data_IF_546255286800
#
_entry.id   IF_546255286800
#
_cell.length_a   1.000
_cell.length_b   1.000
_cell.length_c   1.000
_cell.angle_alpha   90.00
_cell.angle_beta   90.00
_cell.angle_gamma   90.00
#
_symmetry.space_group_name_H-M   'P 1'
#
loop_
_entity.id
_entity.type
_entity.pdbx_description
1 polymer ?
#
# COMPACT_ATOMS: atom_id res chain seq x y z
N UNK A 1 0.52 -27.04 29.63
CA UNK A 1 1.10 -26.69 28.22
C UNK A 1 1.46 -25.25 28.76
N UNK A 2 1.99 -24.51 29.02
CA UNK A 2 2.52 -23.20 29.07
C UNK A 2 2.22 -22.02 27.60
N UNK A 3 0.88 -21.35 27.80
CA UNK A 3 1.05 -20.39 26.44
C UNK A 3 1.61 -19.40 26.46
N UNK A 4 2.80 -18.94 25.45
CA UNK A 4 3.73 -18.36 25.42
C UNK A 4 2.80 -16.75 25.55
N UNK A 5 3.34 -16.09 26.27
CA UNK A 5 2.55 -14.70 26.23
C UNK A 5 2.37 -14.31 25.06
N UNK A 6 1.61 -14.03 23.62
CA UNK A 6 1.63 -13.49 22.74
C UNK A 6 2.89 -11.64 22.84
N UNK A 7 3.47 -11.47 22.42
CA UNK A 7 4.35 -10.19 22.64
C UNK A 7 4.10 -9.68 21.90
N UNK A 8 3.33 -8.45 22.38
CA UNK A 8 2.67 -7.38 21.89
C UNK A 8 3.65 -5.89 22.06
N UNK A 9 3.85 -5.07 21.15
CA UNK A 9 4.58 -3.93 21.39
C UNK A 9 3.67 -3.20 20.94
N UNK A 10 3.84 -1.78 21.15
CA UNK A 10 3.38 -0.31 20.60
C UNK A 10 4.41 0.12 19.73
N UNK A 11 3.67 0.58 18.65
CA UNK A 11 5.09 0.97 17.56
C UNK A 11 4.39 1.50 16.88
N UNK A 12 5.21 2.84 16.26
CA UNK A 12 4.50 3.63 15.58
C UNK A 12 5.33 2.70 13.75
N UNK A 13 3.97 2.72 13.05
CA UNK A 13 3.64 1.87 11.93
C UNK A 13 3.09 2.73 11.14
N UNK A 14 3.65 2.60 9.25
CA UNK A 14 2.37 3.21 8.24
C UNK A 14 2.12 1.65 7.84
N UNK A 15 0.66 1.55 7.52
CA UNK A 15 -0.38 0.69 6.93
C UNK A 15 -0.63 1.48 5.61
N UNK A 16 -0.64 0.61 4.38
CA UNK A 16 -1.17 0.40 3.35
C UNK A 16 -2.40 -0.39 3.05
N UNK A 17 -3.56 0.51 2.64
CA UNK A 17 -4.48 -0.48 2.06
C UNK A 17 -4.61 -0.14 0.87
N UNK A 18 -4.66 -2.12 -0.24
CA UNK A 18 -5.30 -1.23 -1.65
C UNK A 18 -5.87 -2.18 -1.55
N UNK A 19 -6.79 -2.01 -2.74
CA UNK A 19 -8.22 -2.45 -3.40
C UNK A 19 -8.83 -2.57 -4.74
N UNK A 20 -9.26 -3.84 -5.37
CA UNK A 20 -9.53 -3.48 -6.54
C UNK A 20 -10.99 -2.26 -6.47
N UNK A 21 -11.19 -1.95 -7.57
CA UNK A 21 -12.68 -0.74 -7.89
C UNK A 21 -13.54 -1.90 -8.23
N UNK A 22 -14.22 -1.97 -7.88
CA UNK A 22 -15.68 -2.47 -9.00
C UNK A 22 -15.66 -4.15 -9.16
N UNK A 23 -14.33 -5.28 -7.92
CA UNK A 23 -14.02 -6.51 -7.96
C UNK A 23 -15.64 -7.10 -7.75
N UNK A 24 -15.47 -6.67 -6.15
CA UNK A 24 -16.65 -7.10 -5.80
C UNK A 24 -17.98 -7.28 -6.64
N UNK A 25 -18.77 -6.59 -7.32
CA UNK A 25 -19.80 -6.57 -8.07
C UNK A 25 -19.01 -7.67 -9.29
N UNK A 26 -17.95 -7.80 -9.71
CA UNK A 26 -17.74 -8.57 -10.95
C UNK A 26 -17.62 -9.73 -10.74
N UNK A 27 -16.79 -10.31 -9.22
CA UNK A 27 -16.71 -11.50 -8.78
C UNK A 27 -18.14 -12.65 -8.79
N UNK A 28 -19.15 -11.74 -8.58
CA UNK A 28 -20.57 -12.14 -8.27
C UNK A 28 -21.53 -12.86 -9.87
N UNK A 29 -20.44 -13.00 -10.91
CA UNK A 29 -20.63 -13.49 -11.74
C UNK A 29 -19.58 -14.17 -12.73
N UNK A 30 -18.54 -14.20 -11.88
CA UNK A 30 -17.61 -15.34 -12.36
C UNK A 30 -17.38 -16.77 -11.64
N UNK A 31 -17.11 -17.65 -12.38
CA UNK A 31 -16.78 -19.20 -11.57
C UNK A 31 -15.67 -18.66 -10.32
N UNK A 32 -15.20 -19.53 -9.79
CA UNK A 32 -14.38 -19.46 -8.80
C UNK A 32 -12.75 -19.06 -9.25
N UNK A 33 -12.92 -19.93 -10.37
CA UNK A 33 -11.68 -20.70 -11.18
C UNK A 33 -11.07 -19.21 -11.60
N UNK A 34 -12.02 -18.52 -12.61
CA UNK A 34 -11.69 -16.72 -13.36
C UNK A 34 -11.59 -16.19 -11.74
N UNK A 35 -12.18 -16.03 -11.18
CA UNK A 35 -11.84 -14.98 -9.68
C UNK A 35 -10.61 -15.47 -9.48
N UNK A 36 -10.16 -16.49 -8.94
CA UNK A 36 -8.19 -17.22 -8.83
C UNK A 36 -7.85 -16.48 -9.92
N UNK A 37 -7.94 -16.77 -11.24
CA UNK A 37 -7.12 -16.59 -12.12
C UNK A 37 -6.92 -15.16 -12.48
N UNK A 38 -8.00 -14.48 -12.51
CA UNK A 38 -7.48 -12.81 -12.28
C UNK A 38 -7.02 -12.25 -11.17
N UNK A 39 -7.17 -12.86 -9.79
CA UNK A 39 -6.51 -12.24 -8.26
C UNK A 39 -5.14 -12.22 -8.59
N UNK A 40 -4.53 -14.08 -8.78
CA UNK A 40 -3.25 -14.08 -8.26
C UNK A 40 -2.41 -13.51 -8.65
N UNK A 41 -2.38 -13.29 -10.32
CA UNK A 41 -1.17 -11.90 -10.63
C UNK A 41 -1.35 -10.57 -10.34
N UNK A 42 -2.64 -9.85 -9.66
CA UNK A 42 -2.82 -9.31 -8.71
C UNK A 42 -2.35 -9.12 -7.64
N UNK A 43 -2.44 -10.16 -6.89
CA UNK A 43 -1.94 -10.31 -5.35
C UNK A 43 -0.09 -10.19 -5.70
N UNK A 44 0.19 -11.13 -6.48
CA UNK A 44 1.81 -11.36 -6.85
C UNK A 44 2.51 -10.16 -7.08
N UNK A 45 1.97 -9.25 -8.14
CA UNK A 45 2.41 -8.21 -8.20
C UNK A 45 2.33 -7.20 -7.39
N UNK A 46 1.19 -6.77 -6.51
CA UNK A 46 1.37 -5.92 -5.23
C UNK A 46 2.30 -6.44 -3.95
N UNK A 47 2.29 -7.92 -3.71
CA UNK A 47 2.71 -7.96 -2.72
C UNK A 47 4.13 -7.97 -3.52
N UNK A 48 4.86 -8.03 -4.15
CA UNK A 48 5.94 -7.72 -4.92
C UNK A 48 6.84 -6.41 -5.00
N UNK A 49 6.09 -5.47 -5.07
CA UNK A 49 5.71 -3.81 -4.80
C UNK A 49 6.07 -3.76 -2.94
N UNK A 50 5.25 -3.94 -2.52
CA UNK A 50 5.16 -3.68 -1.10
C UNK A 50 6.57 -4.63 -0.38
N UNK A 51 7.04 -5.58 -0.62
CA UNK A 51 7.90 -6.35 0.24
C UNK A 51 9.52 -6.05 -0.62
N UNK A 52 9.51 -5.69 -2.05
CA UNK A 52 10.65 -4.32 -2.44
C UNK A 52 10.66 -3.31 -1.47
N UNK A 53 10.13 -2.59 -1.36
CA UNK A 53 10.14 -1.43 -0.30
C UNK A 53 10.03 -1.66 1.18
N UNK A 54 10.07 -2.84 1.32
CA UNK A 54 10.75 -3.41 2.66
C UNK A 54 9.13 -3.02 3.89
N UNK A 55 8.33 -3.53 2.74
CA UNK A 55 6.63 -3.92 3.38
C UNK A 55 6.17 -5.31 3.83
N UNK A 56 5.53 -5.51 4.53
CA UNK A 56 5.46 -7.51 4.97
C UNK A 56 4.19 -7.12 4.77
N UNK A 57 3.45 -7.64 3.93
CA UNK A 57 2.19 -8.18 3.47
C UNK A 57 1.14 -8.62 4.91
N UNK A 58 0.39 -8.42 5.36
CA UNK A 58 -0.38 -8.63 6.87
C UNK A 58 -1.58 -9.66 6.56
N UNK A 59 -1.99 -9.42 5.04
CA UNK A 59 -3.02 -10.21 4.96
C UNK A 59 -3.93 -9.85 3.72
N UNK A 60 -4.58 -10.74 2.67
CA UNK A 60 -5.52 -10.28 1.44
C UNK A 60 -6.52 -10.65 2.15
N UNK A 61 -7.46 -9.89 2.01
CA UNK A 61 -9.28 -10.00 2.50
C UNK A 61 -9.75 -9.67 0.92
N UNK A 62 -10.13 -10.91 0.01
CA UNK A 62 -10.63 -10.92 -1.22
C UNK A 62 -9.92 -10.41 -1.83
N UNK A 63 -10.03 -9.17 -2.72
CA UNK A 63 -9.36 -8.26 -3.72
C UNK A 63 -8.54 -7.15 -2.73
N UNK A 64 -7.94 -6.80 -1.99
CA UNK A 64 -8.27 -5.69 -0.78
C UNK A 64 -7.11 -6.47 0.08
N UNK A 65 -5.98 -6.04 -0.24
CA UNK A 65 -4.16 -6.32 0.54
C UNK A 65 -4.20 -5.50 1.50
N UNK A 66 -3.46 -5.74 2.24
CA UNK A 66 -3.38 -4.90 3.58
C UNK A 66 -1.67 -5.29 4.00
N UNK A 67 -1.12 -4.32 4.12
CA UNK A 67 0.74 -4.22 4.46
C UNK A 67 0.88 -3.45 5.56
N UNK A 68 1.87 -3.61 6.19
CA UNK A 68 2.91 -2.92 7.70
C UNK A 68 3.84 -2.51 6.67
N UNK A 69 4.56 -1.56 7.10
CA UNK A 69 5.96 -0.68 6.96
C UNK A 69 6.72 -0.23 8.48
N UNK A 70 7.28 -0.77 8.79
CA UNK A 70 8.08 -0.40 10.71
C UNK A 70 7.57 -1.44 11.24
N UNK A 71 7.36 -2.83 10.97
CA UNK A 71 6.96 -4.15 11.62
C UNK A 71 7.28 -4.85 10.70
N UNK A 72 7.90 -6.59 11.40
CA UNK A 72 8.59 -6.47 12.35
C UNK A 72 9.81 -5.61 11.84
N UNK A 73 10.48 -5.15 11.13
CA UNK A 73 11.60 -4.72 10.85
C UNK A 73 11.30 -2.82 10.87
N UNK A 74 12.02 -2.17 11.34
CA UNK A 74 11.54 -0.63 11.08
C UNK A 74 12.95 -0.04 10.39
N UNK A 75 12.42 1.13 9.60
CA UNK A 75 13.06 2.27 9.02
C UNK A 75 13.04 3.08 9.07
N UNK A 76 14.27 4.41 9.37
CA UNK A 76 13.26 5.61 9.78
C UNK A 76 12.72 6.15 8.27
N UNK A 77 12.78 5.98 6.99
CA UNK A 77 11.83 6.28 6.32
C UNK A 77 10.26 5.51 5.37
N UNK A 78 10.32 4.83 6.86
CA UNK A 78 9.08 3.95 6.03
C UNK A 78 8.06 4.58 5.93
N UNK A 79 7.48 5.44 6.31
CA UNK A 79 6.45 6.63 5.80
C UNK A 79 6.68 6.53 4.10
N UNK A 80 7.66 7.03 3.72
CA UNK A 80 8.05 7.18 1.77
C UNK A 80 8.29 5.61 1.34
N UNK A 81 8.88 4.30 1.73
CA UNK A 81 8.50 4.04 1.16
C UNK A 81 7.51 3.19 0.83
N UNK A 82 6.28 3.58 2.23
CA UNK A 82 5.11 2.85 1.77
C UNK A 82 4.07 3.74 0.49
N UNK A 83 4.26 4.82 0.70
CA UNK A 83 4.06 5.82 -0.41
C UNK A 83 4.54 5.68 -2.23
N UNK A 84 5.82 5.15 -1.71
CA UNK A 84 6.76 5.35 -3.36
C UNK A 84 5.88 3.70 -3.91
N UNK A 85 5.95 2.55 -2.75
CA UNK A 85 5.45 1.23 -3.28
C UNK A 85 3.89 1.59 -3.51
N UNK A 86 3.10 2.53 -3.20
CA UNK A 86 1.79 2.75 -3.41
C UNK A 86 1.54 3.24 -4.89
N UNK A 87 2.90 3.99 -4.82
CA UNK A 87 3.02 4.57 -6.29
C UNK A 87 2.85 3.86 -7.35
N UNK A 88 4.26 2.74 -7.07
CA UNK A 88 4.58 2.02 -7.94
C UNK A 88 3.84 0.89 -8.23
N UNK A 89 2.37 0.72 -7.61
CA UNK A 89 1.12 -0.28 -8.07
C UNK A 89 0.06 0.55 -8.53
N UNK A 90 0.27 1.68 -8.16
CA UNK A 90 -0.87 2.64 -9.02
C UNK A 90 -0.81 2.76 -10.87
N UNK A 91 1.04 2.88 -10.98
CA UNK A 91 1.31 3.26 -11.70
C UNK A 91 1.50 1.86 -12.89
N UNK A 92 1.72 0.72 -12.26
CA UNK A 92 1.59 -0.24 -12.58
C UNK A 92 -0.17 -0.85 -13.00
N UNK A 93 -0.95 -0.56 -11.89
CA UNK A 93 -2.46 -0.55 -12.57
C UNK A 93 -3.42 0.46 -13.43
N UNK A 94 -2.32 1.36 -13.98
CA UNK A 94 -2.60 2.24 -15.05
C UNK A 94 -2.22 1.94 -16.66
N UNK A 95 -1.15 1.20 -16.00
CA UNK A 95 -0.92 0.13 -17.93
C UNK A 95 -1.59 -0.77 -17.70
N UNK A 96 -2.00 -1.90 -16.58
CA UNK A 96 -2.84 -3.15 -16.81
C UNK A 96 -4.05 -3.20 -17.48
N UNK A 97 -4.25 -3.57 -18.04
CA UNK A 97 -5.96 -3.96 -18.80
C UNK A 97 -6.82 -4.35 -17.35
N UNK A 98 -7.77 -3.83 -17.39
CA UNK A 98 -8.88 -4.18 -16.30
C UNK A 98 -8.38 -4.00 -15.17
N UNK A 99 -7.39 -3.57 -15.21
CA UNK A 99 -6.98 -3.41 -13.53
C UNK A 99 -7.26 -1.85 -12.95
N UNK A 100 -8.09 -1.79 -11.67
CA UNK A 100 -8.36 -0.12 -11.60
C UNK A 100 -7.74 -0.19 -9.64
N UNK A 101 -6.88 0.62 -9.03
CA UNK A 101 -7.46 0.54 -7.55
C UNK A 101 -7.40 1.62 -6.53
N UNK A 102 -8.01 1.46 -5.39
CA UNK A 102 -7.83 2.49 -4.64
C UNK A 102 -6.80 2.13 -3.58
N UNK A 103 -5.82 3.39 -3.07
CA UNK A 103 -4.86 3.12 -2.30
C UNK A 103 -4.87 3.90 -0.84
N UNK A 104 -4.39 3.62 0.24
CA UNK A 104 -4.11 4.82 1.01
C UNK A 104 -3.21 4.03 2.42
N UNK A 105 -2.56 5.21 2.23
CA UNK A 105 -1.39 5.01 3.47
C UNK A 105 -1.72 6.12 4.71
N UNK A 106 -1.24 5.32 5.71
CA UNK A 106 -1.33 6.22 7.04
C UNK A 106 -0.60 5.65 8.14
N UNK A 107 -0.33 6.80 9.05
CA UNK A 107 1.03 6.70 9.66
C UNK A 107 0.85 6.71 11.22
N UNK A 108 1.09 6.15 12.26
CA UNK A 108 0.59 6.44 13.67
C UNK A 108 0.91 4.72 14.58
N UNK A 109 -0.08 5.15 15.50
CA UNK A 109 0.46 4.51 16.64
C UNK A 109 -0.38 3.25 16.58
N UNK A 110 0.02 1.66 16.43
CA UNK A 110 -0.63 0.30 16.84
C UNK A 110 0.28 -0.73 17.39
N UNK A 111 -0.86 -1.51 18.43
CA UNK A 111 -0.45 -2.53 18.59
C UNK A 111 -0.61 -3.63 17.88
N UNK A 112 1.19 -3.95 18.12
CA UNK A 112 2.05 -4.79 16.62
C UNK A 112 1.92 -6.01 17.70
N UNK A 113 1.96 -7.28 17.26
CA UNK A 113 2.00 -8.68 17.79
C UNK A 113 3.57 -8.99 17.01
N UNK A 114 4.79 -9.62 17.29
CA UNK A 114 5.80 -9.61 16.55
C UNK A 114 6.02 -10.76 16.62
N UNK A 115 5.24 -12.22 17.54
CA UNK A 115 4.89 -13.39 17.13
C UNK A 115 3.95 -14.12 15.96
N UNK A 116 3.13 -13.08 15.61
CA UNK A 116 2.35 -13.15 14.38
C UNK A 116 2.78 -13.72 12.92
N UNK A 117 1.90 -14.78 12.85
CA UNK A 117 2.07 -15.38 11.46
C UNK A 117 1.25 -15.02 9.94
N UNK A 118 1.85 -13.77 9.34
CA UNK A 118 0.52 -13.23 8.56
C UNK A 118 0.29 -14.66 7.67
N UNK A 119 1.41 -15.16 6.85
CA UNK A 119 0.82 -16.52 6.38
C UNK A 119 -0.02 -17.48 6.60
N UNK A 120 -0.52 -17.74 8.42
CA UNK A 120 -1.20 -18.56 8.96
C UNK A 120 -2.51 -17.71 9.39
N UNK A 121 -2.68 -16.60 8.37
CA UNK A 121 -4.22 -14.96 9.10
C UNK A 121 -4.33 -14.77 10.23
N UNK A 122 -2.74 -14.72 10.80
CA UNK A 122 -2.46 -13.75 12.11
C UNK A 122 -2.54 -12.82 11.53
N UNK A 123 -3.21 -11.65 12.28
CA UNK A 123 -3.22 -10.21 12.39
C UNK A 123 -2.20 -9.54 13.45
N UNK A 124 -1.45 -9.15 12.56
CA UNK A 124 -0.24 -8.55 12.83
C UNK A 124 -0.15 -7.49 14.08
N UNK A 125 -1.21 -6.08 13.25
CA UNK A 125 -1.71 -4.79 13.97
C UNK A 125 -2.55 -4.32 14.18
N UNK A 126 -3.12 -3.94 15.04
CA UNK A 126 -4.63 -3.34 15.63
C UNK A 126 -4.26 -1.81 16.10
N UNK A 127 -5.05 -0.83 15.90
CA UNK A 127 -5.16 0.28 16.04
C UNK A 127 -6.49 1.04 15.55
N UNK A 128 -6.49 2.84 15.96
CA UNK A 128 -7.10 3.26 15.28
C UNK A 128 -6.64 3.31 13.54
N UNK A 129 -5.02 3.44 13.48
CA UNK A 129 -4.15 3.92 12.28
C UNK A 129 -4.70 2.81 11.27
N UNK A 130 -4.96 1.61 11.50
CA UNK A 130 -5.47 0.53 10.87
C UNK A 130 -6.81 0.47 10.10
N UNK A 131 -7.69 1.31 11.08
CA UNK A 131 -9.10 1.25 10.91
C UNK A 131 -9.30 3.02 9.92
N UNK A 132 -8.46 3.44 10.40
CA UNK A 132 -8.45 5.18 9.70
C UNK A 132 -7.62 4.65 8.01
N UNK A 133 -6.87 4.03 7.74
CA UNK A 133 -6.27 3.62 6.48
C UNK A 133 -7.32 2.74 5.59
N UNK A 134 -8.27 2.11 6.06
CA UNK A 134 -9.28 1.28 5.61
C UNK A 134 -10.31 2.14 5.16
N UNK A 135 -10.75 3.19 5.69
CA UNK A 135 -11.50 4.42 5.67
C UNK A 135 -11.36 5.06 4.47
N UNK A 136 -10.00 5.41 4.42
CA UNK A 136 -9.44 6.51 3.85
C UNK A 136 -8.94 5.82 2.11
N UNK A 137 -8.73 4.65 2.10
CA UNK A 137 -9.09 3.52 0.82
C UNK A 137 -10.78 3.48 0.34
N UNK A 138 -11.29 3.71 0.94
CA UNK A 138 -12.01 3.33 0.49
C UNK A 138 -13.21 5.05 0.18
N UNK A 139 -12.60 5.76 0.13
CA UNK A 139 -12.51 7.49 -0.08
C UNK A 139 -11.84 7.63 -1.36
N UNK A 140 -10.63 7.07 -1.48
CA UNK A 140 -9.45 7.11 -2.12
C UNK A 140 -10.22 7.26 -3.78
N UNK A 141 -9.77 8.07 -4.84
CA UNK A 141 -10.19 8.22 -6.03
C UNK A 141 -9.46 6.89 -7.09
N UNK A 142 -10.48 6.54 -7.99
CA UNK A 142 -10.04 5.67 -8.88
C UNK A 142 -8.39 5.73 -9.26
N UNK A 143 -7.83 4.71 -9.43
CA UNK A 143 -6.10 4.97 -9.19
C UNK A 143 -5.74 6.16 -8.14
N UNK A 144 -5.85 6.33 -7.18
CA UNK A 144 -5.57 7.60 -6.35
C UNK A 144 -5.05 6.44 -5.12
N UNK A 145 -4.29 7.38 -4.59
CA UNK A 145 -2.93 7.13 -3.30
C UNK A 145 -3.29 8.27 -2.06
N UNK A 146 -3.83 8.08 -1.14
CA UNK A 146 -4.29 8.86 -0.41
C UNK A 146 -3.06 8.74 0.68
N UNK A 147 -2.52 9.93 1.26
CA UNK A 147 -2.17 9.89 2.28
C UNK A 147 -2.76 10.57 3.96
N UNK A 148 -2.99 10.19 4.79
CA UNK A 148 -3.24 10.55 6.38
C UNK A 148 -1.70 11.91 6.77
N UNK A 149 -2.50 12.63 7.08
CA UNK A 149 -1.46 14.04 7.59
C UNK A 149 -0.48 13.23 8.20
N UNK A 150 -0.27 12.62 8.93
CA UNK A 150 1.09 12.00 9.64
C UNK A 150 1.89 11.35 8.39
N UNK A 151 1.48 11.12 7.73
CA UNK A 151 2.18 10.52 6.54
C UNK A 151 2.63 11.70 5.56
N UNK A 152 1.66 12.25 5.17
CA UNK A 152 2.17 13.46 3.83
C UNK A 152 2.85 14.51 4.90
N UNK A 153 3.03 15.04 6.13
CA UNK A 153 4.26 15.24 6.81
C UNK A 153 5.72 14.60 6.80
N UNK A 154 5.85 13.74 7.16
CA UNK A 154 6.69 13.24 7.01
C UNK A 154 7.03 12.60 5.56
N UNK A 155 7.01 12.76 4.49
CA UNK A 155 6.96 12.43 2.92
C UNK A 155 6.92 13.85 2.28
N UNK A 156 6.39 14.69 2.62
CA UNK A 156 6.10 15.61 1.25
C UNK A 156 7.93 16.51 0.41
N UNK A 157 8.44 16.28 1.48
CA UNK A 157 9.93 16.90 1.24
C UNK A 157 10.29 15.89 0.16
N UNK A 158 9.94 14.40 -0.36
CA UNK A 158 10.77 13.37 -1.15
C UNK A 158 9.29 13.10 -1.99
N UNK A 159 8.12 13.43 -1.93
CA UNK A 159 6.82 13.34 -2.32
C UNK A 159 5.87 14.28 -2.83
N UNK A 160 5.07 14.75 -4.33
CA UNK A 160 4.64 15.44 -4.72
C UNK A 160 3.06 15.21 -4.18
N UNK A 161 2.25 15.92 -3.64
CA UNK A 161 0.92 15.33 -3.06
C UNK A 161 0.17 16.61 -3.91
N UNK A 162 -1.22 16.50 -3.97
CA UNK A 162 -2.07 17.29 -4.17
C UNK A 162 -3.33 17.64 -2.98
N UNK A 163 -3.41 18.47 -3.03
CA UNK A 163 -4.78 18.77 -2.06
C UNK A 163 -6.08 18.21 -1.84
N UNK A 164 -6.84 17.28 -1.34
CA UNK A 164 -7.66 16.55 -1.52
C UNK A 164 -8.75 16.66 -0.53
N UNK A 165 -10.03 16.77 -0.70
CA UNK A 165 -10.83 17.29 -0.06
C UNK A 165 -10.98 16.17 1.50
N UNK A 166 -11.28 16.88 2.58
CA UNK A 166 -10.98 15.69 4.14
C UNK A 166 -12.02 14.80 3.77
N UNK A 167 -11.76 13.45 4.05
CA UNK A 167 -12.45 12.14 4.07
C UNK A 167 -13.47 12.04 5.61
N UNK A 168 -14.85 12.56 5.89
CA UNK A 168 -15.60 11.61 6.69
C UNK A 168 -16.00 10.20 7.03
N UNK A 169 -15.32 10.38 8.80
CA UNK A 169 -15.21 8.97 8.80
C UNK A 169 -15.97 8.45 9.91
N UNK A 170 -16.69 7.33 9.81
CA UNK A 170 -18.44 6.78 11.10
C UNK A 170 -16.83 7.21 12.38
N UNK A 171 -17.46 7.31 13.01
CA UNK A 171 -16.94 7.10 14.31
C UNK A 171 -15.79 8.57 14.62
N UNK A 172 -15.50 8.94 13.80
CA UNK A 172 -14.49 10.43 13.93
C UNK A 172 -15.22 11.45 14.15
N UNK A 173 -15.22 12.23 14.77
CA UNK A 173 -15.82 13.55 15.43
C UNK A 173 -15.81 14.99 13.84
N UNK A 174 -14.85 15.03 13.19
CA UNK A 174 -14.02 15.55 12.42
C UNK A 174 -13.42 14.96 11.53
N UNK A 175 -13.83 15.54 9.70
CA UNK A 175 -13.41 15.12 8.37
C UNK A 175 -11.87 14.52 8.66
N UNK A 176 -11.73 13.65 8.44
CA UNK A 176 -10.19 13.36 8.26
C UNK A 176 -9.27 14.30 6.95
N UNK A 177 -7.86 14.87 7.64
CA UNK A 177 -7.55 15.75 6.47
C UNK A 177 -6.71 14.69 5.58
N UNK A 178 -6.69 14.85 4.20
CA UNK A 178 -5.46 14.06 3.23
C UNK A 178 -5.41 14.54 2.40
N UNK A 179 -4.12 13.82 1.81
CA UNK A 179 -3.61 14.80 0.29
C UNK A 179 -3.26 13.23 -0.43
N UNK A 180 -3.50 13.44 -1.40
CA UNK A 180 -3.06 13.14 -2.93
C UNK A 180 -2.18 12.90 -3.00
N UNK A 181 -0.98 11.69 -3.20
CA UNK A 181 0.13 11.43 -3.89
C UNK A 181 0.16 11.23 -5.03
N UNK A 182 0.69 11.91 -5.51
CA UNK A 182 1.27 12.39 -7.01
C UNK A 182 2.24 11.60 -8.11
N UNK A 183 3.41 11.79 -7.45
CA UNK A 183 4.74 11.65 -8.00
C UNK A 183 5.80 11.66 -6.89
N UNK A 184 6.74 10.31 -6.60
CA UNK A 184 8.12 10.10 -6.04
C UNK A 184 8.88 11.43 -6.46
N UNK A 185 9.86 12.26 -5.70
CA UNK A 185 10.79 13.10 -6.38
C UNK A 185 11.89 12.24 -6.43
N UNK A 186 12.77 12.23 -7.77
CA UNK A 186 14.07 12.01 -7.49
C UNK A 186 15.05 11.90 -6.05
N UNK A 187 15.50 10.93 -5.71
CA UNK A 187 16.18 11.39 -4.34
C UNK A 187 17.57 11.67 -5.79
N UNK A 188 18.24 12.58 -5.31
CA UNK A 188 19.26 12.81 -6.05
C UNK A 188 21.01 12.46 -6.12
N UNK A 189 20.88 11.22 -6.50
CA UNK A 189 22.04 9.94 -5.96
C UNK A 189 21.56 9.08 -6.78
N UNK A 190 20.55 8.31 -6.69
CA UNK A 190 19.99 6.80 -6.46
C UNK A 190 19.60 6.49 -8.14
N UNK A 191 18.93 6.92 -8.40
CA UNK A 191 18.24 6.99 -9.78
C UNK A 191 18.97 6.73 -10.58
N UNK A 192 19.66 5.32 -10.98
CA UNK A 192 20.43 5.03 -12.16
C UNK A 192 19.68 3.90 -12.66
N UNK A 193 18.90 4.48 -13.16
CA UNK A 193 18.33 3.91 -14.53
C UNK A 193 17.34 2.36 -14.35
N UNK A 194 16.16 2.24 -14.52
CA UNK A 194 15.59 1.58 -15.16
C UNK A 194 14.86 1.30 -16.78
N UNK A 195 15.85 2.64 -17.40
CA UNK A 195 14.91 3.06 -19.11
C UNK A 195 16.59 2.74 -19.80
N UNK A 196 17.09 1.54 -19.79
CA UNK A 196 18.21 1.23 -20.50
C UNK A 196 18.50 -0.14 -20.63
N UNK A 197 17.44 -1.25 -20.84
CA UNK A 197 17.47 -2.21 -21.65
C UNK A 197 15.93 -2.95 -22.23
N UNK A 198 16.41 -1.74 -23.20
CA UNK A 198 15.63 -2.44 -24.52
C UNK A 198 16.21 -1.96 -25.63
N UNK A 199 17.14 -2.76 -26.68
CA UNK A 199 17.54 -3.17 -28.04
C UNK A 199 18.95 -2.34 -28.11
N UNK A 200 19.93 -3.62 -28.05
CA UNK A 200 21.19 -3.73 -28.93
C UNK A 200 20.45 -3.74 -30.80
N UNK A 201 20.79 -2.26 -30.93
CA UNK A 201 20.68 -2.40 -32.46
C UNK A 201 22.15 -2.22 -33.01
N UNK A 202 22.87 -3.21 -33.56
CA UNK A 202 24.42 -2.91 -34.09
C UNK A 202 24.35 -2.77 -35.89
N UNK A 203 24.08 -1.87 -36.21
CA UNK A 203 23.87 -1.29 -37.47
C UNK A 203 23.18 0.43 -37.77
N UNK A 204 24.44 1.23 -36.93
CA UNK A 204 24.82 2.45 -37.46
C UNK A 204 25.54 2.97 -36.76
N UNK A 205 26.83 2.77 -37.44
CA UNK A 205 27.99 3.49 -37.66
C UNK A 205 28.19 2.78 -39.70
N UNK A 206 27.73 4.20 -40.40
CA UNK A 206 28.95 4.22 -41.35
C UNK A 206 28.41 5.74 -41.93
#
# INVERSE_FOLDING_TARGET
MSVAASRRERKVVTVVFCDLVGFTARSESLDPEDVEAFLSPYHEHVRGELERHGGTVEKFIGDAVMALFGAPVAHEDDPERAVRASLAIRDWALEAEGVQVRIAVTTGEALVRLDARPETGEGMASGDVVNTAARLQSAAPVNGVLADETTYRATRSTIEYREAPPVEAKGKSEPIPVWEAAVALSRFGVDVSSSCFLFPNPSACR
#
